data_IF_559265951948
#
_entry.id   IF_559265951948
#
_cell.length_a   1.000
_cell.length_b   1.000
_cell.length_c   1.000
_cell.angle_alpha   90.00
_cell.angle_beta   90.00
_cell.angle_gamma   90.00
#
_symmetry.space_group_name_H-M   'P 1'
#
loop_
_entity.id
_entity.type
_entity.pdbx_description
1 polymer ?
#
# COMPACT_ATOMS: atom_id res chain seq x y z
N UNK A 1 -12.81 9.43 -27.33
CA UNK A 1 -11.99 9.11 -26.35
C UNK A 1 -12.11 8.89 -25.29
N UNK A 2 -11.97 7.82 -25.07
CA UNK A 2 -11.78 7.08 -23.44
C UNK A 2 -11.52 7.83 -22.22
N UNK A 3 -12.28 7.80 -21.88
CA UNK A 3 -11.85 8.59 -19.93
C UNK A 3 -11.10 7.23 -19.38
N UNK A 4 -10.01 7.05 -19.55
CA UNK A 4 -9.23 6.03 -18.87
C UNK A 4 -9.07 6.64 -16.95
N UNK A 5 -10.23 5.46 -16.22
CA UNK A 5 -9.93 5.66 -14.78
C UNK A 5 -8.56 5.53 -14.41
N UNK A 6 -8.03 5.84 -13.97
CA UNK A 6 -6.50 4.75 -13.17
C UNK A 6 -7.07 3.66 -11.93
N UNK A 7 -6.80 2.58 -11.71
CA UNK A 7 -6.83 2.16 -10.91
C UNK A 7 -5.63 1.77 -9.74
N UNK A 8 -5.86 1.92 -8.75
CA UNK A 8 -4.69 2.56 -7.33
C UNK A 8 -4.86 1.37 -6.70
N UNK A 9 -4.08 0.94 -6.00
CA UNK A 9 -4.19 -0.14 -5.12
C UNK A 9 -3.40 1.06 -3.53
N UNK A 10 -3.99 0.62 -2.75
CA UNK A 10 -3.40 1.08 -1.48
C UNK A 10 -3.04 0.33 -0.35
N UNK A 11 -2.00 -0.18 0.24
CA UNK A 11 -1.41 -1.31 1.30
C UNK A 11 -1.14 -0.47 2.57
N UNK A 12 -1.50 -1.25 3.21
CA UNK A 12 -1.57 -0.26 4.73
C UNK A 12 -0.69 -1.43 5.19
N UNK A 13 0.60 -1.38 5.88
CA UNK A 13 1.61 -2.33 6.47
C UNK A 13 1.37 -1.89 7.94
N UNK A 14 0.71 -0.64 8.60
CA UNK A 14 0.98 -0.25 9.66
C UNK A 14 1.00 -1.43 10.91
N UNK A 15 1.86 -1.86 11.48
CA UNK A 15 2.14 -2.37 12.53
C UNK A 15 2.13 -3.85 12.36
N UNK A 16 2.68 -4.47 11.26
CA UNK A 16 3.27 -5.43 10.77
C UNK A 16 4.49 -5.50 10.80
N UNK A 17 5.58 -5.25 11.31
CA UNK A 17 6.53 -4.86 11.41
C UNK A 17 8.13 -5.71 10.44
N UNK A 18 8.89 -5.96 10.68
CA UNK A 18 9.63 -6.95 9.92
C UNK A 18 8.86 -8.42 8.85
N UNK A 19 7.91 -9.02 10.11
CA UNK A 19 7.18 -10.41 9.53
C UNK A 19 5.96 -10.33 8.39
N UNK A 20 5.32 -8.86 8.25
CA UNK A 20 4.52 -8.82 7.08
C UNK A 20 3.35 -9.00 7.90
N UNK A 21 3.19 -9.18 8.77
CA UNK A 21 1.49 -10.06 9.69
C UNK A 21 1.68 -8.48 11.02
N UNK A 22 0.28 -8.42 11.22
CA UNK A 22 0.08 -7.94 12.24
C UNK A 22 -0.14 -8.59 13.35
N UNK A 23 0.27 -8.40 14.45
CA UNK A 23 -0.12 -9.25 15.92
C UNK A 23 -1.57 -8.42 16.91
N UNK A 24 -2.15 -7.61 16.37
CA UNK A 24 -2.74 -6.39 17.03
C UNK A 24 -3.65 -5.55 15.87
N UNK A 25 -4.80 -5.12 15.94
CA UNK A 25 -5.68 -4.73 15.28
C UNK A 25 -6.12 -5.12 13.61
N UNK A 26 -6.40 -6.08 13.57
CA UNK A 26 -5.60 -7.23 12.25
C UNK A 26 -6.20 -6.97 10.97
N UNK A 27 -7.60 -6.13 11.27
CA UNK A 27 -8.37 -5.91 9.76
C UNK A 27 -8.78 -4.32 9.86
N UNK A 28 -7.96 -3.74 10.78
CA UNK A 28 -8.32 -2.13 10.61
C UNK A 28 -7.49 -1.45 9.94
N UNK A 29 -7.66 -1.03 8.37
CA UNK A 29 -6.48 -0.02 7.61
C UNK A 29 -6.71 1.34 8.32
N UNK A 30 -5.59 1.90 8.80
CA UNK A 30 -5.59 3.25 9.12
C UNK A 30 -6.23 4.29 8.94
N UNK A 31 -6.49 5.02 9.10
CA UNK A 31 -7.06 6.41 9.37
C UNK A 31 -6.83 7.01 7.86
N UNK A 32 -5.58 7.24 7.94
CA UNK A 32 -4.06 7.70 6.33
C UNK A 32 -4.88 7.38 5.26
N UNK A 33 -4.61 5.46 5.09
CA UNK A 33 -4.96 5.30 3.59
C UNK A 33 -5.93 5.70 3.14
N UNK A 34 -7.35 5.27 4.26
CA UNK A 34 -8.19 5.85 4.21
C UNK A 34 -8.88 6.87 3.70
N UNK A 35 -8.30 8.14 4.24
CA UNK A 35 -8.03 9.23 4.05
C UNK A 35 -7.92 9.89 2.50
N UNK A 36 -6.52 9.17 2.52
CA UNK A 36 -5.98 9.07 0.37
C UNK A 36 -6.72 8.47 -0.38
N UNK A 37 -7.19 7.07 0.14
CA UNK A 37 -8.30 7.09 -0.75
C UNK A 37 -9.84 7.60 -0.77
N UNK A 38 -10.15 8.14 -0.18
CA UNK A 38 -11.35 9.11 -0.34
C UNK A 38 -10.89 10.36 -1.36
N UNK A 39 -9.72 10.96 -0.82
CA UNK A 39 -9.36 12.15 -1.98
C UNK A 39 -9.31 11.31 -3.00
N UNK A 40 -8.70 10.35 -3.62
CA UNK A 40 -8.77 9.86 -4.68
C UNK A 40 -9.83 9.63 -5.67
N UNK A 41 -10.34 9.00 -4.82
CA UNK A 41 -12.17 8.33 -4.96
C UNK A 41 -12.79 10.03 -5.78
N UNK A 42 -12.85 11.35 -4.75
CA UNK A 42 -13.31 12.01 -5.35
C UNK A 42 -13.08 13.03 -6.62
N UNK A 43 -11.38 12.30 -6.90
CA UNK A 43 -10.89 12.88 -8.07
C UNK A 43 -11.50 11.87 -8.88
N UNK A 44 -12.07 10.81 -8.95
CA UNK A 44 -12.87 9.96 -10.45
C UNK A 44 -11.98 8.95 -10.22
N UNK A 45 -10.97 8.74 -9.29
CA UNK A 45 -10.13 7.44 -9.31
C UNK A 45 -10.78 6.15 -8.87
N UNK A 46 -10.56 4.77 -9.17
CA UNK A 46 -10.83 3.74 -8.71
C UNK A 46 -9.56 3.23 -7.62
N UNK A 47 -10.19 3.04 -6.75
CA UNK A 47 -9.52 2.60 -5.07
C UNK A 47 -9.30 1.40 -4.61
N UNK A 48 -8.63 1.03 -4.44
CA UNK A 48 -8.88 -0.60 -3.39
C UNK A 48 -7.70 -0.33 -2.49
N UNK A 49 -8.49 -0.79 -1.08
CA UNK A 49 -7.42 -0.83 -0.09
C UNK A 49 -7.47 -2.47 0.64
N UNK A 50 -5.78 -2.67 0.91
CA UNK A 50 -5.64 -3.75 1.30
C UNK A 50 -4.38 -3.61 2.48
N UNK A 51 -4.80 -5.09 3.75
CA UNK A 51 -3.24 -4.60 4.46
C UNK A 51 -2.31 -5.59 3.79
N UNK A 52 -1.41 -5.45 4.28
CA UNK A 52 0.00 -6.07 3.59
C UNK A 52 -0.17 -7.60 3.79
N UNK A 53 -0.55 -7.93 4.97
CA UNK A 53 -0.80 -9.37 5.30
C UNK A 53 -1.43 -10.19 4.32
N UNK A 54 -2.51 -9.63 3.38
CA UNK A 54 -3.10 -10.18 2.43
C UNK A 54 -2.47 -10.10 1.23
N UNK A 55 -2.04 -8.75 1.59
CA UNK A 55 -1.18 -8.77 -0.63
C UNK A 55 -0.06 -9.43 -0.07
N UNK A 56 0.87 -10.30 0.64
CA UNK A 56 1.98 -10.93 0.83
C UNK A 56 1.23 -12.27 1.20
N UNK A 57 0.37 -12.29 1.29
CA UNK A 57 -0.69 -13.97 0.97
C UNK A 57 -0.86 -14.33 -0.33
N UNK A 58 -1.34 -13.15 -0.74
CA UNK A 58 -1.42 -13.25 -2.11
C UNK A 58 -1.51 -12.19 -3.30
N UNK A 59 -0.19 -12.63 -3.74
CA UNK A 59 0.35 -11.36 -4.49
C UNK A 59 -0.45 -10.78 -5.87
N UNK A 60 -1.41 -11.91 -6.00
CA UNK A 60 -2.41 -11.65 -7.30
C UNK A 60 -3.20 -11.13 -7.37
N UNK A 61 -3.46 -10.15 -6.34
CA UNK A 61 -3.76 -8.73 -6.23
C UNK A 61 -3.45 -7.64 -6.49
N UNK A 62 -2.34 -7.50 -6.56
CA UNK A 62 -1.18 -6.44 -7.42
C UNK A 62 -1.25 -6.44 -8.63
N UNK A 63 -1.80 -7.14 -9.33
CA UNK A 63 -1.95 -7.03 -10.97
C UNK A 63 -2.69 -6.51 -11.59
N UNK A 64 -3.69 -6.37 -11.07
CA UNK A 64 -5.21 -5.83 -11.74
C UNK A 64 -5.08 -3.97 -11.74
N UNK A 65 -3.99 -3.57 -11.08
CA UNK A 65 -4.06 -2.07 -10.47
C UNK A 65 -2.66 -1.28 -11.50
N UNK A 66 -2.69 -0.10 -11.65
CA UNK A 66 -1.52 0.62 -12.68
C UNK A 66 -0.83 1.19 -11.27
N UNK A 67 -1.18 1.71 -10.46
CA UNK A 67 -0.27 2.63 -9.14
C UNK A 67 -0.91 1.50 -7.90
N UNK A 68 0.91 1.68 -7.33
CA UNK A 68 0.57 0.71 -6.02
C UNK A 68 1.26 1.77 -5.28
N UNK A 69 0.26 2.48 -3.75
CA UNK A 69 0.55 3.10 -2.75
C UNK A 69 0.94 1.83 -1.52
N UNK A 70 2.15 2.51 -0.75
CA UNK A 70 2.25 1.49 0.34
C UNK A 70 2.57 2.34 1.25
N UNK A 71 1.87 2.15 2.84
CA UNK A 71 2.07 2.83 4.03
C UNK A 71 2.65 2.09 5.24
N UNK A 72 3.27 3.18 6.24
CA UNK A 72 3.46 2.08 7.67
C UNK A 72 4.13 3.24 8.38
N UNK A 73 5.16 2.87 9.47
CA UNK A 73 5.57 3.52 10.79
C UNK A 73 7.56 2.95 10.03
N UNK A 74 8.18 3.53 10.35
CA UNK A 74 9.61 2.96 10.04
C UNK A 74 9.87 1.59 10.66
N UNK A 75 9.06 1.06 11.60
CA UNK A 75 9.02 -0.49 11.79
C UNK A 75 8.64 -1.19 11.11
N UNK A 76 7.72 -0.97 10.07
CA UNK A 76 7.20 -1.47 8.92
C UNK A 76 7.66 -1.33 7.49
N UNK A 77 8.95 -0.74 7.30
CA UNK A 77 10.05 -0.86 6.18
C UNK A 77 9.92 -2.23 5.56
N UNK A 78 10.30 -2.66 6.03
CA UNK A 78 10.50 -4.02 5.31
C UNK A 78 9.76 -4.99 4.98
N UNK A 79 8.19 -4.96 5.83
CA UNK A 79 7.25 -5.58 5.51
C UNK A 79 6.91 -4.34 3.89
N UNK A 80 6.96 -2.94 3.86
CA UNK A 80 6.45 -2.44 2.69
C UNK A 80 7.59 -2.66 1.47
N UNK A 81 8.63 -2.87 1.78
CA UNK A 81 10.17 -3.60 0.76
C UNK A 81 9.54 -4.80 0.52
N UNK A 82 8.96 -6.26 1.16
CA UNK A 82 8.23 -7.03 0.33
C UNK A 82 7.34 -6.68 -0.74
N UNK A 83 6.02 -5.99 -0.35
CA UNK A 83 4.98 -5.50 -0.95
C UNK A 83 5.56 -4.87 -2.17
N UNK A 84 6.50 -4.08 -2.40
CA UNK A 84 6.95 -3.42 -3.34
C UNK A 84 7.89 -4.75 -4.53
N UNK A 85 8.77 -5.15 -3.65
CA UNK A 85 9.17 -5.94 -4.40
C UNK A 85 8.42 -7.06 -4.93
N UNK A 86 6.84 -7.82 -4.84
CA UNK A 86 6.04 -8.53 -4.93
C UNK A 86 5.29 -8.01 -6.17
N UNK A 87 5.30 -6.41 -5.99
CA UNK A 87 4.37 -5.80 -7.47
C UNK A 87 5.83 -5.54 -8.33
N UNK A 88 7.01 -5.23 -8.31
CA UNK A 88 7.86 -5.71 -9.35
C UNK A 88 7.83 -4.57 -10.59
N UNK A 89 6.67 -2.93 -10.38
CA UNK A 89 6.64 -2.35 -11.05
C UNK A 89 7.59 -1.27 -10.84
N UNK A 90 7.48 0.00 -11.81
CA UNK A 90 8.08 1.08 -11.34
C UNK A 90 6.85 2.69 -10.43
N UNK A 91 5.61 2.44 -10.38
CA UNK A 91 4.29 2.90 -10.29
C UNK A 91 4.49 3.19 -9.20
N UNK A 92 5.17 3.25 -8.10
CA UNK A 92 5.45 2.95 -6.29
C UNK A 92 5.32 4.06 -5.49
N UNK A 93 4.37 4.35 -5.06
CA UNK A 93 4.32 5.52 -3.58
C UNK A 93 4.76 4.99 -2.34
N UNK A 94 5.86 5.61 -1.66
CA UNK A 94 5.84 4.98 -0.07
C UNK A 94 5.37 6.15 0.51
N UNK A 95 4.29 6.23 1.85
CA UNK A 95 3.49 6.99 2.40
C UNK A 95 3.92 6.57 3.65
N UNK A 96 3.17 7.52 4.54
CA UNK A 96 3.45 7.45 6.35
C UNK A 96 4.58 7.76 7.20
N UNK A 97 5.32 7.83 7.99
CA UNK A 97 5.96 8.15 8.63
C UNK A 97 7.53 7.37 8.31
N UNK A 98 7.09 6.39 7.83
CA UNK A 98 8.17 5.46 7.40
C UNK A 98 9.03 6.50 5.81
N UNK A 99 7.76 7.48 5.09
CA UNK A 99 8.26 8.28 3.96
C UNK A 99 9.87 9.02 4.04
N UNK A 100 9.97 8.98 5.58
CA UNK A 100 11.25 10.28 5.68
C UNK A 100 12.87 8.96 5.88
N UNK A 101 12.31 7.79 6.40
CA UNK A 101 13.24 6.97 5.91
C UNK A 101 13.69 5.97 4.72
N UNK A 102 13.30 6.92 3.45
CA UNK A 102 13.15 6.24 2.35
C UNK A 102 14.08 5.64 1.57
N UNK A 103 15.63 5.63 2.20
CA UNK A 103 16.68 4.62 1.83
C UNK A 103 16.80 3.59 1.19
N UNK A 104 15.71 3.13 3.06
CA UNK A 104 15.66 1.51 3.15
C UNK A 104 14.56 0.74 2.28
N UNK A 105 14.00 1.78 1.85
CA UNK A 105 12.65 1.46 1.53
C UNK A 105 13.08 0.89 -0.59
N UNK A 106 14.42 1.89 -0.95
CA UNK A 106 15.10 1.38 -1.89
C UNK A 106 15.83 0.48 -2.65
#
# INVERSE_FOLDING_TARGET
>A
MGVYILSILIVDCLGAGAAGKRFATLDVIGVGPRLVAGILESLGYEVDLATCDVVLKDPSRLRDHEILMVSGMSSDIESMAKVAKAWGRNHTVAGGPSAVDYAELL
#
